data_IF_033474206480
#
_entry.id   IF_033474206480
#
_cell.length_a   1.000
_cell.length_b   1.000
_cell.length_c   1.000
_cell.angle_alpha   90.00
_cell.angle_beta   90.00
_cell.angle_gamma   90.00
#
_symmetry.space_group_name_H-M   'P 1'
#
loop_
_entity.id
_entity.type
_entity.pdbx_description
1 polymer ?
#
# COMPACT_ATOMS: atom_id res chain seq x y z
N UNK A 1 -21.67 16.81 14.17
CA UNK A 1 -21.05 16.55 12.82
C UNK A 1 -19.61 15.31 13.12
N UNK A 2 -19.79 14.01 12.92
CA UNK A 2 -18.74 12.94 13.09
C UNK A 2 -17.39 13.40 12.27
N UNK A 3 -16.15 13.85 12.62
CA UNK A 3 -15.31 13.73 11.89
C UNK A 3 -14.84 12.66 10.35
N UNK A 4 -15.30 12.51 9.39
CA UNK A 4 -14.92 11.57 8.54
C UNK A 4 -13.83 10.80 8.62
N UNK A 5 -12.29 11.99 9.09
CA UNK A 5 -11.12 11.36 9.01
C UNK A 5 -10.88 10.43 9.96
N UNK A 6 -10.96 9.36 10.44
CA UNK A 6 -10.66 8.97 11.29
C UNK A 6 -9.34 8.80 11.52
N UNK A 7 -8.23 8.68 11.29
CA UNK A 7 -6.89 8.26 11.21
C UNK A 7 -6.62 9.81 11.16
N UNK A 8 -5.64 10.43 11.83
CA UNK A 8 -4.97 11.47 11.60
C UNK A 8 -3.80 11.52 10.72
N UNK A 9 -2.86 10.53 10.39
CA UNK A 9 -2.23 10.27 9.48
C UNK A 9 -2.94 9.44 8.29
N UNK A 10 -2.46 10.40 6.83
CA UNK A 10 -2.56 10.55 5.61
C UNK A 10 -1.64 10.30 4.61
N UNK A 11 -1.60 8.88 4.02
CA UNK A 11 -0.33 8.69 3.29
C UNK A 11 -0.68 9.12 1.48
N UNK A 12 -0.01 10.14 0.91
CA UNK A 12 -0.50 10.41 -0.33
C UNK A 12 0.94 10.08 -1.03
N UNK A 13 1.01 8.75 -2.05
CA UNK A 13 1.64 8.55 -2.69
C UNK A 13 1.55 9.10 -4.77
N UNK A 14 2.63 9.61 -4.97
CA UNK A 14 2.40 10.29 -6.29
C UNK A 14 2.92 9.41 -7.33
N UNK A 15 1.73 9.15 -8.38
CA UNK A 15 2.58 7.98 -9.27
C UNK A 15 1.95 8.52 -10.80
N UNK A 16 2.36 8.16 -11.65
CA UNK A 16 2.27 8.28 -12.99
C UNK A 16 0.60 8.10 -13.89
N UNK A 17 0.63 6.62 -12.91
CA UNK A 17 -0.94 6.02 -13.98
C UNK A 17 -1.74 5.35 -12.85
N UNK A 18 -2.86 5.45 -12.64
CA UNK A 18 -3.79 5.40 -11.59
C UNK A 18 -4.31 4.57 -11.54
N UNK A 19 -4.39 3.73 -13.31
CA UNK A 19 -4.91 2.37 -13.51
C UNK A 19 -3.94 1.01 -13.31
N UNK A 20 -2.59 1.27 -13.20
CA UNK A 20 -1.78 0.48 -12.43
C UNK A 20 -2.21 0.26 -10.78
N UNK A 21 -2.43 1.25 -10.26
CA UNK A 21 -2.89 1.20 -8.28
C UNK A 21 -4.14 -0.14 -8.89
N UNK A 22 -4.71 0.77 -9.20
CA UNK A 22 -6.37 0.06 -9.22
C UNK A 22 -5.80 -1.71 -9.27
N UNK A 23 -5.26 -2.01 -10.73
CA UNK A 23 -4.93 -3.47 -11.18
C UNK A 23 -4.30 -4.19 -9.61
N UNK A 24 -3.07 -3.79 -9.53
CA UNK A 24 -2.18 -3.89 -8.60
C UNK A 24 -2.77 -3.91 -7.07
N UNK A 25 -3.47 -3.11 -6.42
CA UNK A 25 -4.19 -3.39 -4.82
C UNK A 25 -5.27 -3.72 -4.96
N UNK A 26 -5.95 -3.83 -5.85
CA UNK A 26 -7.24 -4.80 -5.93
C UNK A 26 -6.79 -5.93 -6.15
N UNK A 27 -5.79 -6.65 -6.27
CA UNK A 27 -5.63 -8.29 -6.09
C UNK A 27 -5.63 -8.40 -4.85
N UNK A 28 -5.24 -7.19 -3.73
CA UNK A 28 -5.10 -7.39 -2.62
C UNK A 28 -5.85 -7.09 -1.54
N UNK A 29 -7.02 -6.97 -2.11
CA UNK A 29 -8.00 -7.24 -1.38
C UNK A 29 -8.41 -5.52 -0.80
N UNK A 30 -7.50 -4.54 -1.79
CA UNK A 30 -8.04 -3.22 -1.47
C UNK A 30 -9.23 -3.08 -2.68
N UNK A 31 -10.35 -1.69 -2.29
CA UNK A 31 -11.54 -1.29 -2.35
C UNK A 31 -11.19 -0.08 -3.14
N UNK A 32 -11.71 0.60 -4.11
CA UNK A 32 -11.72 2.11 -4.49
C UNK A 32 -13.03 2.26 -3.38
N UNK A 33 -12.27 3.58 -2.72
CA UNK A 33 -13.24 4.68 -1.62
C UNK A 33 -13.58 5.63 -2.44
N UNK A 34 -12.60 6.16 -2.82
CA UNK A 34 -13.55 7.66 -3.26
C UNK A 34 -12.52 7.35 -4.79
N UNK A 35 -12.77 8.00 -5.80
CA UNK A 35 -11.98 7.67 -6.84
C UNK A 35 -12.33 9.34 -7.63
N UNK A 36 -11.72 10.82 -7.92
CA UNK A 36 -12.56 11.87 -8.23
C UNK A 36 -13.09 12.15 -10.03
N UNK A 37 -12.06 10.60 -10.51
CA UNK A 37 -12.24 11.21 -11.93
C UNK A 37 -12.37 9.50 -13.00
N UNK A 38 -13.37 9.16 -12.29
CA UNK A 38 -13.50 7.36 -12.76
C UNK A 38 -13.56 7.21 -13.84
N UNK A 39 -13.83 8.39 -15.03
CA UNK A 39 -13.65 7.88 -16.35
C UNK A 39 -12.39 7.95 -17.26
N UNK A 40 -11.04 8.64 -16.01
CA UNK A 40 -9.86 8.66 -16.43
C UNK A 40 -9.11 7.31 -15.90
N UNK A 41 -8.89 6.97 -16.03
CA UNK A 41 -8.31 5.26 -16.09
C UNK A 41 -6.66 5.78 -15.08
N UNK A 42 -5.91 7.26 -15.82
CA UNK A 42 -4.37 7.36 -15.35
C UNK A 42 -4.27 8.88 -13.91
N UNK A 43 -5.13 9.73 -14.62
CA UNK A 43 -5.12 11.03 -14.02
C UNK A 43 -6.15 11.08 -13.01
N UNK A 44 -6.23 11.49 -11.90
CA UNK A 44 -6.92 11.58 -10.80
C UNK A 44 -6.74 11.99 -9.27
N UNK A 45 -7.40 11.90 -8.84
CA UNK A 45 -7.13 11.58 -7.40
C UNK A 45 -8.47 10.05 -7.01
N UNK A 46 -7.29 9.07 -6.24
CA UNK A 46 -7.79 8.00 -5.39
C UNK A 46 -7.72 7.74 -4.57
N UNK A 47 -8.66 7.25 -3.01
CA UNK A 47 -8.07 6.45 -2.36
C UNK A 47 -8.37 4.98 -2.62
N UNK A 48 -7.69 4.51 -1.72
CA UNK A 48 -8.10 2.84 -1.73
C UNK A 48 -8.28 2.42 -0.20
N UNK A 49 -9.08 1.12 0.08
CA UNK A 49 -9.02 1.06 1.45
C UNK A 49 -9.33 -0.58 1.43
N UNK A 50 -8.41 -0.91 2.60
CA UNK A 50 -8.31 -2.48 2.76
C UNK A 50 -8.99 -2.93 4.04
N UNK A 51 -10.13 -3.32 4.33
CA UNK A 51 -10.89 -3.64 5.65
C UNK A 51 -10.52 -4.80 5.82
N UNK A 52 -9.84 -4.75 7.61
CA UNK A 52 -9.19 -5.87 8.32
C UNK A 52 -10.14 -5.73 9.85
N UNK A 53 -10.46 -6.96 10.73
CA UNK A 53 -10.74 -6.71 12.10
C UNK A 53 -9.60 -5.98 12.64
N UNK A 54 -8.31 -5.77 12.52
CA UNK A 54 -7.53 -4.61 13.39
C UNK A 54 -7.95 -3.19 13.02
N UNK A 55 -8.77 -2.97 11.91
CA UNK A 55 -8.46 -1.90 11.54
C UNK A 55 -8.35 -1.59 9.99
N UNK A 56 -8.97 -0.42 9.30
CA UNK A 56 -8.70 -0.02 7.80
C UNK A 56 -7.18 0.45 7.38
N UNK A 57 -6.92 0.08 6.78
CA UNK A 57 -5.63 0.78 5.82
C UNK A 57 -6.34 1.34 4.99
N UNK A 58 -5.69 2.79 4.83
CA UNK A 58 -6.11 3.68 3.96
C UNK A 58 -4.78 4.38 2.84
N UNK A 59 -4.56 4.22 1.67
CA UNK A 59 -3.55 4.59 0.97
C UNK A 59 -4.67 5.79 -0.04
N UNK A 60 -4.04 6.78 -0.02
CA UNK A 60 -4.27 8.11 -1.21
C UNK A 60 -3.06 7.98 -2.36
N UNK A 61 -3.20 8.43 -3.83
CA UNK A 61 -2.92 8.29 -4.62
C UNK A 61 -3.24 9.45 -5.37
N UNK A 62 -2.10 10.47 -5.81
CA UNK A 62 -2.32 11.42 -6.56
C UNK A 62 -1.50 11.06 -8.08
N UNK A 63 -2.51 11.03 -9.02
CA UNK A 63 -1.86 10.19 -10.07
C UNK A 63 -2.01 11.18 -11.66
N UNK A 64 -1.25 10.99 -12.32
CA UNK A 64 -0.68 11.15 -13.86
C UNK A 64 0.28 11.81 -14.05
N UNK A 65 0.83 11.66 -15.28
CA UNK A 65 1.74 11.55 -15.74
C UNK A 65 2.63 13.04 -15.49
N UNK A 66 1.86 13.88 -16.38
CA UNK A 66 2.19 14.91 -16.23
C UNK A 66 2.18 16.03 -14.91
N UNK A 67 1.50 15.79 -14.40
CA UNK A 67 0.94 16.27 -13.17
C UNK A 67 1.52 15.77 -11.86
N UNK A 68 2.39 14.72 -11.72
CA UNK A 68 2.84 14.48 -10.56
C UNK A 68 4.60 14.97 -11.10
N UNK A 69 5.18 15.03 -12.11
CA UNK A 69 6.26 15.19 -12.49
C UNK A 69 6.40 16.64 -12.40
N UNK A 70 5.09 17.40 -12.88
CA UNK A 70 5.16 19.45 -12.72
C UNK A 70 4.43 19.16 -11.50
N UNK A 71 4.34 18.37 -10.33
CA UNK A 71 4.03 19.27 -8.96
C UNK A 71 5.40 19.96 -8.33
N UNK A 72 4.90 21.15 -7.62
CA UNK A 72 5.63 22.06 -7.31
C UNK A 72 6.59 21.80 -6.60
N UNK A 73 6.44 21.08 -5.50
CA UNK A 73 7.92 20.39 -5.32
C UNK A 73 8.90 19.33 -5.55
N UNK A 74 8.07 18.08 -6.19
CA UNK A 74 8.50 16.95 -6.82
C UNK A 74 9.13 17.39 -8.04
N UNK A 75 8.74 18.70 -9.09
CA UNK A 75 9.80 19.11 -10.18
C UNK A 75 10.80 19.49 -9.72
N UNK A 76 11.09 19.25 -9.05
CA UNK A 76 13.16 19.60 -8.71
C UNK A 76 13.76 17.89 -8.95
N UNK A 77 12.92 17.34 -8.90
CA UNK A 77 13.78 15.49 -8.94
C UNK A 77 13.93 14.87 -10.16
N UNK A 78 14.29 14.19 -10.83
CA UNK A 78 14.53 13.93 -12.17
C UNK A 78 13.12 12.76 -12.07
N UNK A 79 12.39 12.56 -13.07
CA UNK A 79 12.15 11.51 -13.40
C UNK A 79 12.24 10.29 -12.86
N UNK A 80 13.85 9.67 -12.76
CA UNK A 80 14.52 8.74 -12.94
C UNK A 80 14.49 8.12 -10.87
N UNK A 81 14.60 9.66 -10.54
CA UNK A 81 14.45 9.33 -9.07
C UNK A 81 13.21 8.30 -8.40
N UNK A 82 13.85 7.17 -7.45
CA UNK A 82 13.75 5.90 -6.95
C UNK A 82 12.25 6.22 -6.15
N UNK A 83 11.09 6.12 -6.85
CA UNK A 83 10.13 6.20 -5.35
C UNK A 83 9.96 5.09 -4.47
N UNK A 84 9.69 5.10 -3.16
CA UNK A 84 9.85 4.61 -1.81
C UNK A 84 10.79 4.39 -1.60
N UNK A 85 12.33 5.09 -2.02
CA UNK A 85 13.72 4.91 -1.71
C UNK A 85 13.41 4.92 0.03
N UNK A 86 14.15 4.40 0.67
CA UNK A 86 14.40 4.39 2.33
C UNK A 86 13.05 4.72 3.35
N UNK A 87 11.70 4.13 2.55
CA UNK A 87 10.07 4.21 2.99
C UNK A 87 9.60 3.17 3.08
N UNK A 88 9.64 2.38 4.00
CA UNK A 88 8.42 0.95 4.40
C UNK A 88 7.23 1.47 4.99
N UNK A 89 6.71 0.63 4.17
CA UNK A 89 5.12 1.15 3.97
C UNK A 89 4.46 -0.41 5.19
N UNK A 90 4.42 0.08 6.63
CA UNK A 90 3.92 -1.45 6.74
C UNK A 90 2.32 -1.51 7.04
N UNK A 91 1.89 -2.99 6.61
CA UNK A 91 0.42 -3.13 6.51
C UNK A 91 0.14 -4.32 7.82
N UNK A 92 -0.62 -3.89 8.88
CA UNK A 92 -0.82 -5.22 9.91
C UNK A 92 -2.27 -5.71 9.11
N UNK A 93 -2.30 -6.96 9.67
CA UNK A 93 -3.50 -7.48 9.15
C UNK A 93 -3.58 -8.46 9.98
N UNK A 94 -4.73 -9.46 10.18
CA UNK A 94 -5.39 -10.53 11.26
C UNK A 94 -5.33 -11.74 10.25
N UNK A 95 -5.21 -11.86 9.01
CA UNK A 95 -4.76 -12.91 7.85
C UNK A 95 -4.36 -12.58 6.78
N UNK A 96 -3.06 -12.95 7.53
CA UNK A 96 -1.57 -12.95 6.94
C UNK A 96 -1.46 -14.38 5.74
N UNK A 97 -2.00 -15.43 6.15
CA UNK A 97 -1.95 -16.13 5.08
C UNK A 97 -2.94 -16.18 3.95
N UNK A 98 -3.68 -15.62 4.56
CA UNK A 98 -4.77 -15.51 3.20
C UNK A 98 -4.66 -14.38 2.38
N UNK A 99 -3.71 -13.15 2.89
CA UNK A 99 -2.94 -12.07 2.21
C UNK A 99 -2.55 -12.50 1.23
N UNK A 100 -1.37 -13.78 1.96
CA UNK A 100 -0.02 -14.15 1.35
C UNK A 100 -0.72 -14.81 -0.04
N UNK A 101 -1.30 -15.63 -0.02
CA UNK A 101 -2.05 -16.63 -0.93
C UNK A 101 -2.25 -15.75 -2.03
N UNK A 102 -3.21 -14.94 -2.12
CA UNK A 102 -4.04 -13.57 -3.18
C UNK A 102 -2.72 -13.13 -3.45
N UNK A 103 -1.53 -12.84 -2.79
CA UNK A 103 -0.37 -11.91 -3.36
C UNK A 103 0.44 -13.24 -4.07
N UNK A 104 0.96 -14.43 -3.97
CA UNK A 104 1.56 -15.75 -4.54
C UNK A 104 0.78 -16.11 -5.61
N UNK A 105 -0.67 -16.16 -5.69
CA UNK A 105 -1.10 -16.76 -7.01
C UNK A 105 -1.57 -15.77 -7.74
N UNK A 106 -1.47 -14.18 -7.80
CA UNK A 106 -1.26 -13.36 -8.79
C UNK A 106 -0.14 -11.88 -8.89
N UNK A 107 0.19 -12.04 -7.89
CA UNK A 107 1.02 -10.84 -7.97
C UNK A 107 2.71 -11.34 -7.80
N UNK A 108 3.04 -12.24 -7.54
CA UNK A 108 4.62 -13.36 -7.84
C UNK A 108 5.58 -12.48 -7.78
N UNK A 109 5.45 -12.36 -9.05
CA UNK A 109 6.95 -11.39 -9.59
C UNK A 109 7.07 -10.19 -8.53
N UNK A 110 5.80 -9.69 -8.00
CA UNK A 110 6.18 -8.50 -7.05
C UNK A 110 7.08 -8.64 -5.46
N UNK A 111 6.63 -10.16 -4.84
CA UNK A 111 7.23 -10.79 -4.06
C UNK A 111 8.78 -10.34 -3.76
N UNK A 112 9.13 -9.80 -2.78
CA UNK A 112 10.71 -9.33 -2.61
C UNK A 112 11.41 -10.50 -1.72
N UNK A 113 10.12 -11.14 -0.41
CA UNK A 113 10.12 -11.80 0.77
C UNK A 113 8.94 -12.58 1.14
N UNK A 114 9.23 -14.14 1.12
CA UNK A 114 8.39 -14.83 1.30
C UNK A 114 7.91 -14.90 2.40
N UNK A 115 6.67 -15.43 3.08
CA UNK A 115 5.87 -15.21 4.41
C UNK A 115 6.65 -16.13 4.85
N UNK A 116 7.43 -15.57 6.21
CA UNK A 116 8.35 -16.42 7.26
C UNK A 116 7.32 -15.78 8.76
N UNK A 117 7.47 -17.07 9.40
CA UNK A 117 7.55 -16.66 11.09
C UNK A 117 8.43 -16.62 11.82
N UNK A 118 8.71 -14.93 12.06
CA UNK A 118 9.55 -14.41 12.97
C UNK A 118 9.75 -14.29 14.63
N UNK A 119 10.48 -15.25 15.60
CA UNK A 119 10.24 -15.02 16.53
C UNK A 119 11.89 -14.23 17.28
N UNK A 120 11.64 -12.72 18.02
CA UNK A 120 12.59 -12.21 18.82
C UNK A 120 11.92 -11.82 20.18
N UNK A 121 12.64 -11.98 21.18
CA UNK A 121 12.19 -11.38 22.18
C UNK A 121 11.06 -11.61 23.33
N UNK A 122 10.72 -12.97 22.75
CA UNK A 122 9.41 -13.90 22.71
C UNK A 122 8.03 -13.05 22.28
N UNK A 123 8.32 -12.55 21.27
CA UNK A 123 7.47 -12.39 20.19
C UNK A 123 7.25 -12.78 19.21
N UNK A 124 6.32 -13.17 18.04
CA UNK A 124 5.79 -13.76 17.34
C UNK A 124 5.35 -12.95 16.39
N UNK A 125 6.08 -12.79 14.80
CA UNK A 125 4.74 -12.45 13.95
C UNK A 125 4.85 -13.34 12.91
N UNK A 126 4.42 -13.19 11.98
CA UNK A 126 4.57 -13.41 10.07
C UNK A 126 4.31 -12.42 9.53
N UNK A 127 4.95 -12.29 8.60
CA UNK A 127 5.19 -11.18 7.67
C UNK A 127 6.11 -12.08 5.93
N UNK A 128 5.28 -11.02 5.32
CA UNK A 128 6.06 -11.16 3.51
C UNK A 128 6.23 -9.22 3.18
N UNK A 129 6.85 -9.50 2.34
CA UNK A 129 7.48 -8.07 1.94
C UNK A 129 6.78 -8.24 -0.18
N UNK A 130 6.42 -7.02 -0.21
CA UNK A 130 6.18 -6.94 -1.70
C UNK A 130 7.61 -5.31 -2.05
N UNK A 131 7.23 -5.22 -3.38
CA UNK A 131 7.32 -3.77 -4.22
C UNK A 131 6.63 -3.62 -4.92
N UNK A 132 5.85 -2.59 -4.94
CA UNK A 132 4.27 -2.02 -5.80
C UNK A 132 5.14 -1.76 -7.43
N UNK A 133 4.20 -2.15 -8.21
CA UNK A 133 4.80 -1.48 -9.57
C UNK A 133 5.39 0.09 -10.09
N UNK A 134 5.42 0.72 -8.81
CA UNK A 134 6.35 2.13 -8.57
C UNK A 134 7.18 2.34 -7.73
N UNK A 135 7.87 1.24 -7.64
CA UNK A 135 8.91 1.24 -6.46
C UNK A 135 8.42 1.23 -4.83
N UNK A 136 7.57 1.31 -4.23
CA UNK A 136 7.21 1.31 -3.15
C UNK A 136 7.21 0.08 -2.73
N UNK A 137 7.69 -0.20 -1.51
CA UNK A 137 8.22 -0.87 -0.31
C UNK A 137 7.00 -1.50 0.54
N UNK A 138 6.45 -2.43 0.31
CA UNK A 138 5.15 -2.57 1.74
C UNK A 138 5.44 -4.04 1.95
N UNK A 139 5.37 -3.88 3.23
CA UNK A 139 5.51 -4.76 4.91
C UNK A 139 3.96 -5.36 4.75
N UNK A 140 3.49 -6.35 4.74
CA UNK A 140 2.39 -7.22 5.57
C UNK A 140 2.69 -7.74 6.59
N UNK A 141 1.97 -7.55 7.63
CA UNK A 141 2.26 -8.20 8.65
C UNK A 141 1.66 -8.73 9.86
N UNK A 142 1.30 -9.94 10.53
CA UNK A 142 0.62 -10.22 11.29
C UNK A 142 1.46 -10.70 12.56
N UNK A 143 0.43 -10.51 13.68
CA UNK A 143 1.33 -10.02 15.34
C UNK A 143 0.51 -11.10 15.82
N UNK A 144 1.71 -12.72 15.95
CA UNK A 144 0.74 -13.53 16.51
C UNK A 144 1.23 -13.75 18.12
N UNK A 145 1.98 -13.31 18.68
CA UNK A 145 2.22 -13.53 19.94
C UNK A 145 3.45 -12.00 20.37
N UNK A 146 2.75 -11.25 20.71
CA UNK A 146 3.55 -9.39 21.76
C UNK A 146 3.89 -9.90 22.84
N UNK A 147 3.65 -11.09 23.64
CA UNK A 147 4.23 -10.86 25.09
C UNK A 147 3.28 -10.24 25.92
N UNK A 148 2.45 -9.65 25.24
CA UNK A 148 1.05 -9.07 26.27
C UNK A 148 0.36 -10.24 27.23
N UNK A 149 0.71 -10.22 28.75
CA UNK A 149 0.03 -10.75 29.49
C UNK A 149 -0.99 -10.29 30.29
#
# INVERSE_FOLDING_TARGET
MENPIKNNLIIELHVPDLSVVKSFYSKLGFEISMDDKPNNKELGYLTITRKDKLGNTMLNFYGGDERVYGQSFFKQFSKDTRRGYATEITITTSSIDELYKLAFTQLKQYIVRELKELKDHGHVWKDFRMVDPFGFYLRFTELIDWGQK
#
